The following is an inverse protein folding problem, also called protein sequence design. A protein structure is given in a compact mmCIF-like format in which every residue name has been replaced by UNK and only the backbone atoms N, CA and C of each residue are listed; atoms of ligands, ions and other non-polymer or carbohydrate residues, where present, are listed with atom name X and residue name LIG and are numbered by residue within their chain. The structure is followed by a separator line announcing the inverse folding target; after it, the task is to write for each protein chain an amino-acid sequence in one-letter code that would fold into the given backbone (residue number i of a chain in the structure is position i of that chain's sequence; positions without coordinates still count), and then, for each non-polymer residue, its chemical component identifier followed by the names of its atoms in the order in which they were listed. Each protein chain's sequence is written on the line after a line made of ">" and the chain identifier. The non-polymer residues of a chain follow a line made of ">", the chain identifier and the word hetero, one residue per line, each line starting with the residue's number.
data_IF_932243059115
#
_entry.id   IF_932243059115
#
_cell.length_a   1.000
_cell.length_b   1.000
_cell.length_c   1.000
_cell.angle_alpha   90.00
_cell.angle_beta   90.00
_cell.angle_gamma   90.00
#
_symmetry.space_group_name_H-M   'P 1'
#
loop_
_entity.id
_entity.type
_entity.pdbx_description
1 polymer ?
#
# COMPACT_ATOMS: atom_id res chain seq x y z
N UNK A 1 3.22 21.62 -2.44
CA UNK A 1 3.64 22.36 -3.79
C UNK A 1 2.23 22.05 -5.04
N UNK A 2 1.93 23.07 -5.74
CA UNK A 2 0.93 22.76 -6.86
C UNK A 2 2.12 22.70 -8.22
N UNK A 3 1.51 21.53 -9.00
CA UNK A 3 1.51 21.22 -10.16
C UNK A 3 0.66 21.49 -11.09
N UNK A 4 1.59 22.05 -12.32
CA UNK A 4 0.83 22.04 -13.43
C UNK A 4 0.10 21.18 -13.96
N UNK A 5 -1.48 20.82 -14.27
CA UNK A 5 -1.88 20.13 -15.57
C UNK A 5 -2.63 20.32 -15.95
N UNK A 6 -3.15 20.03 -17.19
CA UNK A 6 -4.12 20.10 -18.44
C UNK A 6 -5.62 19.41 -18.10
N UNK A 7 -6.39 20.19 -18.59
CA UNK A 7 -8.04 19.06 -18.41
C UNK A 7 -8.88 19.86 -19.52
N UNK A 8 -9.04 18.44 -20.89
CA UNK A 8 -9.40 18.65 -21.97
C UNK A 8 -10.21 17.33 -22.10
N UNK A 9 -10.73 17.56 -22.86
CA UNK A 9 -11.66 16.09 -23.70
C UNK A 9 -10.85 15.21 -24.82
N UNK A 10 -10.14 14.20 -24.40
CA UNK A 10 -9.09 13.41 -24.90
C UNK A 10 -9.35 12.25 -25.31
N UNK A 11 -8.99 11.49 -26.19
CA UNK A 11 -9.85 10.33 -26.99
C UNK A 11 -9.29 8.96 -25.40
N UNK A 12 -10.24 8.76 -25.42
CA UNK A 12 -9.53 7.23 -24.08
C UNK A 12 -8.19 6.52 -24.37
N UNK A 13 -7.62 6.80 -23.17
CA UNK A 13 -6.20 5.67 -22.69
C UNK A 13 -6.28 4.79 -23.44
N UNK A 14 -4.95 3.84 -23.58
CA UNK A 14 -5.21 2.29 -24.06
C UNK A 14 -5.35 1.23 -23.14
N UNK A 15 -5.46 1.80 -22.05
CA UNK A 15 -5.97 1.01 -20.58
C UNK A 15 -7.87 0.89 -20.47
N UNK A 16 -8.09 1.94 -20.66
CA UNK A 16 -9.05 2.48 -20.46
C UNK A 16 -10.56 1.47 -21.16
N UNK A 17 -10.93 0.86 -20.38
CA UNK A 17 -12.51 0.03 -20.54
C UNK A 17 -13.51 0.80 -21.52
N UNK A 18 -13.26 2.41 -21.80
CA UNK A 18 -14.02 3.60 -22.38
C UNK A 18 -13.81 3.84 -24.33
N UNK A 19 -14.89 3.95 -24.80
CA UNK A 19 -14.92 4.48 -26.10
C UNK A 19 -14.92 5.42 -26.43
N UNK A 20 -15.57 6.00 -25.95
CA UNK A 20 -15.73 7.46 -26.42
C UNK A 20 -14.63 8.26 -25.79
N UNK A 21 -14.29 9.53 -26.09
CA UNK A 21 -13.85 10.88 -25.61
C UNK A 21 -14.22 11.24 -24.65
N UNK A 22 -13.35 11.64 -23.49
CA UNK A 22 -13.83 12.12 -21.90
C UNK A 22 -13.04 13.40 -21.46
N UNK A 23 -13.61 13.86 -20.58
CA UNK A 23 -12.84 15.07 -19.83
C UNK A 23 -11.73 14.14 -18.87
N UNK A 24 -10.88 14.40 -19.29
CA UNK A 24 -9.25 13.87 -19.06
C UNK A 24 -8.10 14.91 -18.18
N UNK A 25 -7.47 14.88 -16.80
CA UNK A 25 -6.41 15.32 -16.66
C UNK A 25 -5.29 14.81 -16.92
N UNK A 26 -4.43 15.97 -17.56
CA UNK A 26 -2.79 14.97 -17.76
C UNK A 26 -1.82 16.06 -16.95
N UNK A 27 -0.99 15.42 -15.98
CA UNK A 27 -0.20 15.55 -15.27
C UNK A 27 1.28 16.57 -16.13
N UNK A 28 1.46 17.83 -16.25
CA UNK A 28 3.18 18.02 -16.53
C UNK A 28 4.06 17.72 -16.05
N UNK A 29 3.96 17.62 -14.49
CA UNK A 29 5.17 17.60 -13.53
C UNK A 29 6.17 18.89 -13.62
N UNK A 30 5.25 19.75 -14.06
CA UNK A 30 6.40 21.40 -13.95
C UNK A 30 5.24 22.38 -12.84
N UNK A 31 6.51 22.71 -12.12
CA UNK A 31 6.03 24.20 -10.85
C UNK A 31 5.14 24.94 -11.62
N UNK A 32 3.94 25.41 -10.61
CA UNK A 32 3.26 26.28 -10.99
C UNK A 32 3.76 27.77 -10.72
N UNK A 33 5.12 27.92 -11.58
CA UNK A 33 5.49 29.33 -11.50
C UNK A 33 5.23 30.06 -12.95
N UNK A 34 5.46 30.74 -13.64
CA UNK A 34 5.58 31.88 -14.67
C UNK A 34 6.07 30.69 -15.55
N UNK A 35 7.31 30.84 -15.51
CA UNK A 35 7.30 29.52 -16.80
C UNK A 35 6.72 28.23 -16.90
N UNK A 36 6.92 28.00 -15.49
CA UNK A 36 5.38 26.52 -15.83
C UNK A 36 4.57 26.34 -16.62
N UNK A 37 3.72 27.93 -16.36
CA UNK A 37 2.51 28.06 -17.17
C UNK A 37 2.74 28.51 -18.31
N UNK A 38 3.59 28.93 -18.89
CA UNK A 38 4.18 29.29 -20.07
C UNK A 38 4.24 28.04 -20.69
N UNK A 39 5.12 26.94 -20.36
CA UNK A 39 4.97 25.83 -21.24
C UNK A 39 3.78 25.27 -20.77
N UNK A 40 3.26 24.78 -19.98
CA UNK A 40 1.85 24.41 -19.67
C UNK A 40 0.88 25.00 -20.88
N UNK A 41 0.75 26.17 -21.44
CA UNK A 41 0.42 26.73 -22.38
C UNK A 41 1.08 26.36 -23.93
N UNK A 42 1.78 26.50 -23.62
CA UNK A 42 2.66 25.55 -25.62
C UNK A 42 2.14 24.53 -25.49
N UNK A 43 2.49 23.60 -24.42
CA UNK A 43 1.81 22.24 -24.42
C UNK A 43 0.65 21.55 -24.58
N UNK A 44 -0.47 23.03 -23.83
CA UNK A 44 -2.23 22.21 -24.35
C UNK A 44 -2.15 22.63 -25.75
N UNK A 45 -1.65 23.72 -26.49
CA UNK A 45 -1.41 24.28 -27.91
C UNK A 45 -0.82 23.27 -28.74
N UNK A 46 0.11 22.33 -28.63
CA UNK A 46 0.44 21.68 -29.25
C UNK A 46 -0.41 20.53 -29.17
N UNK A 47 -0.90 20.05 -27.78
CA UNK A 47 -1.55 18.67 -28.02
C UNK A 47 -2.84 19.22 -28.78
N UNK A 48 -3.75 20.21 -28.69
CA UNK A 48 -5.11 20.21 -29.48
C UNK A 48 -5.07 20.29 -30.48
N UNK A 49 -3.80 20.92 -31.12
CA UNK A 49 -3.26 20.74 -32.33
C UNK A 49 -2.98 19.35 -33.55
N UNK A 50 -2.69 18.55 -32.30
CA UNK A 50 -2.34 17.11 -32.65
C UNK A 50 -4.00 16.16 -32.76
N UNK A 51 -4.68 16.51 -31.84
CA UNK A 51 -6.30 16.38 -31.85
C UNK A 51 -6.93 16.21 -32.73
N UNK A 52 -6.81 17.75 -32.76
CA UNK A 52 -7.24 18.44 -34.41
C UNK A 52 -7.07 17.86 -35.89
N UNK A 53 -5.94 17.18 -36.20
CA UNK A 53 -5.54 16.71 -36.99
C UNK A 53 -6.11 15.39 -36.96
N UNK A 54 -6.77 14.47 -35.83
CA UNK A 54 -6.54 13.26 -35.31
C UNK A 54 -5.43 12.29 -35.66
N UNK A 55 -4.08 13.32 -35.55
CA UNK A 55 -2.87 12.77 -35.10
C UNK A 55 -2.47 12.02 -33.56
N UNK A 56 -3.20 12.60 -32.43
CA UNK A 56 -3.20 12.25 -30.69
C UNK A 56 -2.68 10.80 -30.79
N UNK A 57 -1.26 10.82 -30.16
CA UNK A 57 -0.72 9.75 -29.70
C UNK A 57 -0.59 9.56 -28.26
N UNK A 58 -1.10 8.68 -27.38
CA UNK A 58 -0.79 9.01 -26.19
C UNK A 58 0.82 8.36 -25.83
N UNK A 59 1.31 7.80 -26.71
CA UNK A 59 2.86 7.60 -26.31
C UNK A 59 4.10 8.61 -26.38
N UNK A 60 3.27 9.67 -26.98
CA UNK A 60 4.06 11.19 -27.29
C UNK A 60 4.02 12.05 -25.74
N UNK A 61 2.62 11.66 -25.35
CA UNK A 61 1.84 12.54 -24.18
C UNK A 61 2.44 11.85 -22.60
N UNK A 62 2.66 10.97 -22.59
CA UNK A 62 2.89 9.89 -21.23
C UNK A 62 3.83 10.04 -21.45
N UNK A 63 5.05 9.95 -20.91
CA UNK A 63 6.36 9.37 -20.52
C UNK A 63 6.27 8.46 -20.62
N UNK A 64 6.93 7.27 -21.48
CA UNK A 64 6.92 6.07 -22.07
C UNK A 64 7.01 5.81 -20.46
N UNK A 65 6.31 4.94 -20.33
CA UNK A 65 5.98 4.12 -19.04
C UNK A 65 7.62 3.71 -18.26
N UNK A 66 7.95 4.71 -16.80
CA UNK A 66 9.27 4.61 -16.91
C UNK A 66 10.10 3.38 -17.22
N UNK A 67 11.60 3.61 -17.92
CA UNK A 67 12.17 2.54 -18.60
C UNK A 67 12.15 1.77 -16.99
N UNK A 68 11.86 1.60 -15.48
CA UNK A 68 11.71 1.02 -14.92
C UNK A 68 10.46 -0.08 -14.73
N UNK A 69 9.67 0.12 -14.96
CA UNK A 69 8.51 -0.51 -14.60
C UNK A 69 8.17 -1.82 -15.87
N UNK A 70 8.98 -1.27 -17.48
CA UNK A 70 9.00 -2.22 -18.40
C UNK A 70 10.12 -3.19 -17.99
N UNK A 71 11.16 -3.00 -17.20
CA UNK A 71 12.20 -3.80 -16.66
C UNK A 71 11.55 -4.95 -15.57
N UNK A 72 10.95 -4.19 -14.93
CA UNK A 72 10.21 -4.89 -13.82
C UNK A 72 9.25 -5.78 -14.39
N UNK A 73 8.48 -5.83 -15.26
CA UNK A 73 7.33 -6.84 -15.81
C UNK A 73 8.39 -8.04 -16.29
N UNK A 74 9.19 -8.08 -16.68
CA UNK A 74 10.36 -9.45 -17.40
C UNK A 74 10.73 -9.88 -16.19
N UNK A 75 10.76 -9.15 -15.10
CA UNK A 75 11.58 -10.13 -13.88
C UNK A 75 10.87 -10.78 -13.56
N UNK A 76 11.43 -12.19 -12.50
CA UNK A 76 10.48 -13.11 -11.62
C UNK A 76 10.26 -12.14 -10.85
N UNK A 77 9.08 -13.07 -10.13
CA UNK A 77 8.46 -12.67 -8.93
C UNK A 77 9.43 -12.75 -7.61
N UNK A 78 10.06 -13.30 -7.49
CA UNK A 78 11.03 -13.45 -6.40
C UNK A 78 12.05 -12.08 -6.89
N UNK A 79 13.03 -11.75 -7.88
CA UNK A 79 13.78 -11.00 -7.82
C UNK A 79 12.84 -10.01 -8.25
N UNK A 80 11.38 -9.57 -8.08
CA UNK A 80 10.27 -8.30 -7.64
C UNK A 80 10.51 -7.78 -6.35
N UNK A 81 10.32 -9.19 -5.42
CA UNK A 81 9.91 -9.05 -4.24
C UNK A 81 11.11 -8.46 -3.59
N UNK A 82 12.25 -9.01 -3.85
CA UNK A 82 13.65 -8.58 -3.33
C UNK A 82 14.18 -7.17 -3.90
N UNK A 83 13.78 -6.48 -4.92
CA UNK A 83 13.64 -5.20 -5.32
C UNK A 83 12.81 -4.25 -4.49
N UNK A 84 11.49 -4.86 -4.31
CA UNK A 84 10.39 -4.36 -3.07
C UNK A 84 10.86 -4.33 -1.65
N UNK A 85 11.54 -4.80 -1.20
CA UNK A 85 11.95 -4.86 0.05
C UNK A 85 12.85 -3.96 0.34
N UNK A 86 13.87 -3.83 -0.78
CA UNK A 86 15.11 -2.89 -0.68
C UNK A 86 14.56 -1.62 -0.67
N UNK A 87 13.25 -1.23 -1.62
CA UNK A 87 12.41 0.28 -1.90
C UNK A 87 11.85 0.11 -0.03
N UNK A 88 10.81 -0.77 0.16
CA UNK A 88 10.31 -0.74 1.16
C UNK A 88 10.84 0.20 2.04
N UNK A 89 12.44 -0.61 2.42
CA UNK A 89 13.09 -0.24 3.76
C UNK A 89 13.88 1.19 3.29
N UNK A 90 14.57 1.47 2.01
CA UNK A 90 14.81 2.68 1.99
C UNK A 90 13.73 4.02 2.47
N UNK A 91 12.36 3.25 2.22
CA UNK A 91 11.14 4.69 2.88
C UNK A 91 10.83 4.20 4.37
N UNK A 92 11.65 3.10 5.01
CA UNK A 92 10.59 3.31 5.90
C UNK A 92 12.33 2.65 6.80
N UNK A 93 12.36 3.22 8.44
CA UNK A 93 13.20 3.17 8.69
C UNK A 93 13.23 1.26 9.28
N UNK A 94 14.74 0.45 9.22
CA UNK A 94 14.67 -0.80 9.59
C UNK A 94 13.96 -0.51 11.52
N UNK A 95 13.33 -0.68 11.96
CA UNK A 95 12.76 -1.04 13.42
C UNK A 95 12.06 -2.44 13.62
N UNK A 96 13.04 -3.10 14.82
CA UNK A 96 11.59 -4.26 15.05
C UNK A 96 10.36 -4.60 14.59
N UNK A 97 9.31 -3.26 14.93
CA UNK A 97 8.31 -3.13 14.29
C UNK A 97 8.03 -3.18 12.99
N UNK A 98 8.76 -2.54 12.48
CA UNK A 98 8.43 -2.99 10.72
C UNK A 98 9.44 -3.88 10.34
N UNK A 99 10.12 -4.68 10.46
CA UNK A 99 10.39 -5.39 10.22
C UNK A 99 9.70 -6.84 10.63
N UNK A 100 9.09 -7.07 11.61
CA UNK A 100 7.96 -7.49 11.97
C UNK A 100 6.77 -7.62 10.88
N UNK A 101 6.42 -6.62 11.00
CA UNK A 101 5.38 -6.20 9.78
C UNK A 101 5.96 -6.66 8.34
N UNK A 102 6.98 -6.37 8.06
CA UNK A 102 7.32 -7.17 6.72
C UNK A 102 7.21 -8.49 6.75
N UNK A 103 7.92 -9.12 8.08
CA UNK A 103 7.83 -10.73 7.92
C UNK A 103 6.64 -11.14 8.03
N UNK A 104 5.70 -10.69 8.52
CA UNK A 104 4.37 -11.32 8.52
C UNK A 104 3.05 -11.13 7.74
N UNK A 105 3.14 -9.77 7.45
CA UNK A 105 2.24 -8.78 6.40
C UNK A 105 2.37 -9.66 4.99
N UNK A 106 4.10 -9.43 4.69
CA UNK A 106 4.53 -9.18 3.05
C UNK A 106 5.23 -10.52 2.79
N UNK A 107 6.44 -10.66 3.31
CA UNK A 107 7.07 -11.88 2.93
C UNK A 107 6.55 -13.69 3.59
N UNK A 108 5.55 -13.33 4.20
CA UNK A 108 4.44 -14.54 4.67
C UNK A 108 4.02 -14.59 3.12
N UNK A 109 3.05 -13.83 2.65
CA UNK A 109 2.25 -13.67 1.35
C UNK A 109 3.24 -14.22 0.01
N UNK A 110 4.23 -13.83 -0.24
CA UNK A 110 5.24 -13.70 -1.02
C UNK A 110 5.86 -14.92 -1.30
N UNK A 111 5.95 -15.38 -0.22
CA UNK A 111 6.32 -16.85 -0.28
C UNK A 111 5.73 -18.17 -1.16
N UNK A 112 4.23 -17.61 -1.38
CA UNK A 112 3.69 -18.45 -2.51
C UNK A 112 3.66 -18.35 -3.46
N UNK A 113 4.40 -16.77 -4.13
CA UNK A 113 4.15 -16.65 -5.23
C UNK A 113 5.15 -17.80 -6.03
N UNK A 114 5.07 -17.99 -7.59
CA UNK A 114 5.50 -18.75 -8.22
C UNK A 114 6.72 -18.56 -8.40
N UNK A 115 7.61 -19.39 -8.65
CA UNK A 115 9.25 -18.26 -9.40
C UNK A 115 8.87 -18.32 -11.22
N UNK A 116 8.03 -17.07 -11.87
CA UNK A 116 7.43 -16.85 -12.94
C UNK A 116 7.45 -15.46 -12.79
N UNK A 117 7.44 -14.62 -14.02
CA UNK A 117 6.97 -13.14 -14.37
C UNK A 117 5.63 -12.95 -13.29
N UNK A 118 5.44 -11.99 -12.92
CA UNK A 118 4.18 -11.27 -12.04
C UNK A 118 2.96 -10.97 -13.08
N UNK A 119 2.28 -11.98 -13.44
CA UNK A 119 0.86 -11.48 -13.89
C UNK A 119 -0.48 -11.29 -12.80
N UNK A 120 -1.10 -10.74 -13.51
CA UNK A 120 -2.83 -10.91 -12.88
C UNK A 120 -3.14 -12.10 -12.68
N UNK A 121 -3.38 -13.12 -13.51
CA UNK A 121 -3.84 -14.56 -13.34
C UNK A 121 -3.26 -15.02 -11.78
N UNK A 122 -1.89 -14.69 -11.97
CA UNK A 122 -1.43 -15.46 -10.68
C UNK A 122 -1.94 -14.92 -9.31
N UNK A 123 -1.93 -13.74 -9.57
CA UNK A 123 -2.29 -12.82 -8.14
C UNK A 123 -3.87 -12.69 -8.06
N UNK A 124 -4.77 -13.17 -8.80
CA UNK A 124 -6.47 -13.73 -9.04
C UNK A 124 -6.12 -14.81 -8.47
N UNK A 125 -5.36 -16.33 -8.75
CA UNK A 125 -5.48 -17.26 -8.48
C UNK A 125 -4.91 -17.54 -6.67
N UNK A 126 -3.73 -17.02 -6.86
CA UNK A 126 -3.30 -16.80 -5.25
C UNK A 126 -4.24 -16.13 -4.21
N UNK A 127 -4.96 -15.04 -4.41
CA UNK A 127 -6.30 -14.76 -3.55
C UNK A 127 -7.12 -15.65 -3.81
N UNK A 128 -7.43 -16.31 -4.92
CA UNK A 128 -8.51 -17.10 -4.85
C UNK A 128 -8.39 -18.43 -3.88
N UNK A 129 -7.39 -18.95 -3.55
CA UNK A 129 -6.71 -20.06 -2.49
C UNK A 129 -7.68 -19.13 -1.27
N UNK A 130 -7.65 -18.34 -0.85
CA UNK A 130 -7.78 -17.94 0.42
C UNK A 130 -9.83 -18.15 1.13
N UNK A 131 -9.88 -17.80 1.79
CA UNK A 131 -10.86 -18.14 2.40
C UNK A 131 -11.64 -16.64 2.10
N UNK A 132 -12.95 -16.36 1.45
CA UNK A 132 -13.76 -14.95 1.74
C UNK A 132 -13.70 -14.81 2.76
N UNK A 133 -13.95 -12.80 3.02
CA UNK A 133 -13.90 -12.29 4.09
C UNK A 133 -12.94 -12.25 5.78
N UNK A 134 -11.97 -13.33 4.78
CA UNK A 134 -11.16 -13.55 5.77
C UNK A 134 -9.85 -12.65 5.73
N UNK A 135 -9.37 -12.22 8.01
CA UNK A 135 -8.50 -11.51 7.92
C UNK A 135 -6.93 -11.90 6.91
N UNK A 136 -6.40 -12.77 6.32
CA UNK A 136 -5.67 -13.40 5.44
C UNK A 136 -5.90 -12.98 4.40
N UNK A 137 -7.18 -13.11 3.79
CA UNK A 137 -7.43 -12.86 2.01
C UNK A 137 -7.44 -11.22 2.19
N UNK A 138 -7.47 -10.54 3.39
CA UNK A 138 -7.50 -8.84 3.51
C UNK A 138 -5.89 -8.28 3.50
N UNK A 139 -4.93 -9.52 4.11
CA UNK A 139 -3.69 -9.16 4.18
C UNK A 139 -2.79 -9.63 2.45
N UNK A 140 -3.35 -11.03 1.93
CA UNK A 140 -2.98 -11.08 0.90
C UNK A 140 -3.23 -9.93 -0.48
N UNK A 141 -4.88 -9.27 0.11
CA UNK A 141 -4.82 -8.28 -1.30
C UNK A 141 -4.10 -7.22 -1.04
N UNK A 142 -3.63 -6.64 0.25
CA UNK A 142 -2.89 -5.92 0.92
C UNK A 142 -1.52 -5.68 0.18
N UNK A 143 -1.47 -7.10 0.46
CA UNK A 143 0.37 -7.00 0.00
C UNK A 143 0.88 -7.18 -1.67
N UNK A 144 -0.34 -8.17 -2.29
CA UNK A 144 -0.17 -8.48 -3.40
C UNK A 144 -0.74 -6.79 -4.77
N UNK A 145 -1.67 -6.11 -3.89
CA UNK A 145 -1.65 -4.87 -4.20
C UNK A 145 -0.40 -3.58 -4.51
N UNK A 146 0.37 -4.28 -3.41
CA UNK A 146 1.20 -3.16 -2.98
C UNK A 146 2.60 -3.41 -4.31
N UNK A 147 2.71 -5.01 -4.31
CA UNK A 147 3.60 -5.58 -5.03
C UNK A 147 3.17 -5.31 -6.84
N UNK A 148 1.95 -5.56 -7.20
CA UNK A 148 1.14 -5.14 -8.64
C UNK A 148 1.87 -3.47 -8.45
N UNK A 149 1.72 -2.68 -7.65
CA UNK A 149 1.76 -1.49 -7.83
C UNK A 149 2.92 -0.79 -8.38
N UNK A 150 4.13 -1.89 -7.25
CA UNK A 150 5.78 -1.68 -7.59
C UNK A 150 6.15 -1.91 -9.18
N UNK A 151 5.14 -2.88 -9.23
CA UNK A 151 5.43 -4.15 -10.62
C UNK A 151 5.02 -2.67 -11.82
N UNK A 152 4.18 -1.70 -11.96
CA UNK A 152 3.35 -0.97 -12.47
C UNK A 152 2.47 -1.80 -13.51
N UNK A 153 1.91 -3.33 -12.65
CA UNK A 153 0.79 -3.69 -12.89
C UNK A 153 -0.48 -3.25 -12.58
N UNK A 154 -1.65 -2.92 -13.41
CA UNK A 154 -2.76 -2.24 -13.37
C UNK A 154 -4.01 -3.11 -13.07
N UNK A 155 -3.67 -4.17 -11.87
CA UNK A 155 -4.43 -5.61 -11.40
C UNK A 155 -5.70 -4.54 -10.57
N UNK A 156 -7.05 -4.61 -11.36
CA UNK A 156 -7.93 -4.23 -10.53
C UNK A 156 -8.44 -5.16 -8.94
N UNK A 157 -7.69 -5.27 -7.87
CA UNK A 157 -8.05 -5.89 -6.47
C UNK A 157 -9.07 -5.57 -5.91
N UNK A 158 -9.98 -4.29 -6.06
CA UNK A 158 -10.75 -3.51 -5.13
C UNK A 158 -11.91 -3.97 -4.53
N UNK A 159 -12.27 -5.20 -5.38
CA UNK A 159 -13.69 -6.05 -5.15
C UNK A 159 -13.00 -7.52 -4.19
N UNK A 160 -12.00 -7.63 -4.32
CA UNK A 160 -11.61 -9.16 -3.57
C UNK A 160 -11.29 -9.46 -2.65
N UNK A 161 -11.15 -7.98 -1.68
CA UNK A 161 -10.85 -8.12 -0.04
C UNK A 161 -12.13 -8.77 0.43
N UNK A 162 -13.04 -8.38 0.51
CA UNK A 162 -14.90 -9.20 1.10
C UNK A 162 -14.83 -7.80 2.14
N UNK A 163 -15.78 -8.46 3.22
CA UNK A 163 -16.15 -7.47 4.57
C UNK A 163 -15.12 -8.14 5.48
N UNK A 164 -14.60 -8.12 5.80
CA UNK A 164 -13.71 -8.60 6.75
C UNK A 164 -13.87 -7.51 7.71
N UNK A 165 -14.99 -7.97 8.99
CA UNK A 165 -14.51 -7.07 10.01
C UNK A 165 -13.92 -8.08 11.05
N UNK A 166 -12.99 -7.60 12.03
CA UNK A 166 -12.64 -7.70 13.38
C UNK A 166 -13.24 -7.97 14.33
N UNK A 167 -13.62 -9.63 14.22
CA UNK A 167 -14.52 -9.95 15.61
C UNK A 167 -13.80 -9.05 17.11
N UNK A 168 -14.81 -8.00 17.86
CA UNK A 168 -14.94 -7.61 18.65
C UNK A 168 -14.26 -7.89 19.55
N UNK A 169 -13.44 -7.35 20.93
CA UNK A 169 -12.66 -9.05 21.75
C UNK A 169 -13.36 -8.05 23.06
N UNK A 170 -13.89 -9.48 23.46
CA UNK A 170 -14.63 -9.66 25.03
C UNK A 170 -13.55 -8.76 26.11
N UNK A 171 -14.20 -7.74 26.60
CA UNK A 171 -13.83 -6.39 27.22
C UNK A 171 -14.13 -7.89 29.09
N UNK A 172 -12.82 -7.92 30.30
CA UNK A 172 -13.59 -8.57 31.01
C UNK A 172 -13.97 -7.65 31.92
N UNK A 173 -15.31 -7.50 32.93
CA UNK A 173 -15.68 -7.27 33.60
C UNK A 173 -14.84 -6.83 34.57
N UNK A 174 -14.51 -5.68 35.77
CA UNK A 174 -13.87 -5.55 37.19
C UNK A 174 -13.80 -6.65 38.51
N UNK A 175 -14.95 -7.65 37.89
CA UNK A 175 -15.18 -8.78 39.14
C UNK A 175 -13.96 -9.83 38.74
N UNK A 176 -13.89 -9.98 36.86
CA UNK A 176 -12.92 -11.21 36.37
C UNK A 176 -11.32 -10.42 36.47
N UNK A 177 -11.64 -9.22 36.28
CA UNK A 177 -10.07 -8.86 36.53
C UNK A 177 -9.23 -8.97 37.87
N UNK A 178 -10.38 -8.31 38.81
CA UNK A 178 -9.81 -9.13 40.26
C UNK A 178 -9.76 -10.34 40.58
N UNK A 179 -10.41 -11.33 40.10
CA UNK A 179 -10.04 -12.63 39.88
C UNK A 179 -8.91 -13.34 39.25
N UNK A 180 -8.47 -12.35 38.34
CA UNK A 180 -7.47 -12.63 37.38
C UNK A 180 -6.42 -11.84 38.88
N UNK A 181 -6.23 -10.86 38.93
CA UNK A 181 -5.35 -10.02 39.79
C UNK A 181 -4.63 -11.59 41.10
N UNK A 182 -6.01 -11.57 41.32
CA UNK A 182 -5.67 -12.73 42.96
C UNK A 182 -4.89 -13.96 42.29
N UNK A 183 -5.01 -14.34 41.17
CA UNK A 183 -4.57 -15.82 41.01
C UNK A 183 -3.45 -15.41 40.66
N UNK A 184 -2.79 -14.28 40.61
CA UNK A 184 -1.23 -13.62 40.06
C UNK A 184 -0.48 -14.60 41.93
N UNK A 185 0.83 -15.29 41.15
CA UNK A 185 1.23 -16.29 42.11
C UNK A 185 2.76 -15.22 42.65
N UNK A 186 2.81 -14.37 41.41
CA UNK A 186 4.21 -13.61 41.27
C UNK A 186 3.95 -12.30 41.85
N UNK A 187 4.88 -11.44 43.24
CA UNK A 187 4.36 -10.37 43.29
C UNK A 187 4.78 -9.40 42.64
N UNK A 188 5.75 -9.42 41.86
CA UNK A 188 6.08 -8.20 41.00
C UNK A 188 5.36 -8.13 39.42
N UNK A 189 4.47 -9.28 39.32
CA UNK A 189 3.63 -9.45 37.82
C UNK A 189 2.08 -9.09 38.62
N UNK A 190 1.96 -9.30 40.03
CA UNK A 190 0.61 -8.68 40.13
C UNK A 190 0.79 -7.34 40.76
N UNK A 191 1.59 -6.86 41.02
CA UNK A 191 2.17 -5.04 40.87
C UNK A 191 1.91 -4.67 39.83
N UNK A 192 2.33 -5.37 38.53
CA UNK A 192 2.98 -4.40 37.07
C UNK A 192 1.10 -4.59 36.86
N UNK A 193 0.55 -5.99 36.96
CA UNK A 193 -1.16 -5.96 36.44
C UNK A 193 -1.85 -4.71 36.90
N UNK A 194 -1.72 -4.63 38.22
CA UNK A 194 -2.58 -3.73 39.07
C UNK A 194 -2.03 -2.26 38.32
N UNK A 195 -0.99 -1.86 38.00
CA UNK A 195 -0.76 -0.54 37.90
C UNK A 195 -1.43 -0.53 36.27
N UNK A 196 -1.32 -1.84 35.32
CA UNK A 196 -2.35 -1.21 33.96
C UNK A 196 -3.14 -1.11 33.98
N UNK A 197 -4.26 -1.42 35.57
CA UNK A 197 -5.49 -1.34 35.24
C UNK A 197 -6.00 0.44 35.71
N UNK A 198 -4.73 0.91 36.18
CA UNK A 198 -4.90 2.03 37.10
C UNK A 198 -4.43 3.00 35.76
N UNK A 199 -3.77 2.55 34.90
CA UNK A 199 -3.14 3.60 33.78
C UNK A 199 -3.62 3.32 32.67
N UNK A 200 -4.76 2.63 32.55
CA UNK A 200 -5.49 1.91 30.92
C UNK A 200 -6.09 2.95 30.65
N UNK A 201 -6.15 4.17 30.28
CA UNK A 201 -6.67 4.37 28.87
C UNK A 201 -6.04 4.45 27.71
N UNK A 202 -6.27 3.22 26.60
CA UNK A 202 -5.92 2.40 25.99
C UNK A 202 -4.21 2.62 25.30
N UNK A 203 -3.65 1.32 25.51
CA UNK A 203 -2.21 1.16 24.85
C UNK A 203 -2.53 2.12 23.32
N UNK A 204 -2.62 2.84 23.14
CA UNK A 204 -2.57 3.30 21.44
C UNK A 204 -2.06 4.39 21.01
N UNK A 205 -0.90 5.30 21.85
CA UNK A 205 -0.17 6.32 21.62
C UNK A 205 0.52 6.18 23.14
N UNK A 206 1.96 6.89 23.51
CA UNK A 206 3.09 7.06 24.45
C UNK A 206 3.46 5.16 25.24
N UNK A 207 4.73 5.34 24.66
CA UNK A 207 5.88 4.74 25.23
C UNK A 207 5.83 5.37 26.61
N UNK A 208 5.73 4.75 27.43
CA UNK A 208 6.08 4.62 28.50
C UNK A 208 7.37 3.55 28.97
N UNK A 209 8.62 4.06 28.84
CA UNK A 209 9.87 2.99 29.15
C UNK A 209 9.64 2.92 30.63
N UNK A 210 9.67 2.11 31.42
CA UNK A 210 9.81 1.76 32.55
C UNK A 210 11.32 1.30 32.01
N UNK A 211 12.24 1.70 33.10
CA UNK A 211 13.64 1.23 33.14
C UNK A 211 13.81 1.50 34.39
N UNK A 212 13.55 -0.51 34.52
CA UNK A 212 13.83 -1.25 35.97
C UNK A 212 15.07 -1.16 35.82
N UNK A 213 16.05 -0.36 36.10
CA UNK A 213 17.27 -0.38 36.44
C UNK A 213 17.47 -0.34 37.85
N UNK A 214 17.86 -1.97 38.52
CA UNK A 214 17.76 -2.36 39.61
C UNK A 214 18.92 -3.44 39.68
N UNK A 215 20.12 -2.91 40.10
CA UNK A 215 20.99 -3.58 40.48
C UNK A 215 20.78 -5.07 41.15
N UNK A 216 20.88 -6.17 41.40
CA UNK A 216 21.28 -6.93 42.40
C UNK A 216 22.53 -7.90 41.81
#
# INVERSE_FOLDING_TARGET
>A
MAIAGLRGSLPPKPSSNKTKPYTQRIFLHVFANADGIAFAEAEAKRLGGLIAQKRFDWSEVLPEESPQLKTNLDLTASDLVGKFEKDFFTRKARTPKSENTWKTDYEAVYRHLPNKPLAEEIILELIGKTEADSRQRKRYVAALKQLANFAGLEADLSGLVGRYEPKPRDIPDDVKIVDWYEKIPNPQWKYAYGIWQLTASAPTNYGIWISASTQF
#
